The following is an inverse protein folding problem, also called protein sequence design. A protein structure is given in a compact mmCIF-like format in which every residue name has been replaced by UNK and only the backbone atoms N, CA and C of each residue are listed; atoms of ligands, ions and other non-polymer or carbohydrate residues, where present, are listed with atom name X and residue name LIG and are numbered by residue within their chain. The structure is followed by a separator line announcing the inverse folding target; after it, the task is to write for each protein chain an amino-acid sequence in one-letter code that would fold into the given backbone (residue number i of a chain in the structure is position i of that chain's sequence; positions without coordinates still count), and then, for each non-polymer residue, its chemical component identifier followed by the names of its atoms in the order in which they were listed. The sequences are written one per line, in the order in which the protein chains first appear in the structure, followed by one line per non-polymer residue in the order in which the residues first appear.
data_IF_048947649466
#
_entry.id   IF_048947649466
#
_cell.length_a   1.000
_cell.length_b   1.000
_cell.length_c   1.000
_cell.angle_alpha   90.00
_cell.angle_beta   90.00
_cell.angle_gamma   90.00
#
_symmetry.space_group_name_H-M   'P 1'
#
loop_
_entity.id
_entity.type
_entity.pdbx_description
1 polymer ?
#
# COMPACT_ATOMS: atom_id res chain seq x y z
N UNK A 1 -10.79 15.82 19.77
CA UNK A 1 -11.52 16.29 18.74
C UNK A 1 -12.44 15.80 18.02
N UNK A 2 -13.15 15.79 16.94
CA UNK A 2 -14.08 15.22 16.02
C UNK A 2 -12.97 15.77 14.93
N UNK A 3 -12.39 14.10 14.23
CA UNK A 3 -11.91 14.73 12.98
C UNK A 3 -12.31 13.79 11.21
N UNK A 4 -12.21 14.17 10.24
CA UNK A 4 -12.50 13.55 9.62
C UNK A 4 -11.17 12.20 9.49
N UNK A 5 -11.57 11.16 9.48
CA UNK A 5 -10.75 10.34 9.16
C UNK A 5 -9.79 10.35 7.99
N UNK A 6 -8.54 10.45 7.46
CA UNK A 6 -7.82 10.70 6.21
C UNK A 6 -8.06 9.74 5.53
N UNK A 7 -8.30 8.19 5.93
CA UNK A 7 -8.12 7.09 4.84
C UNK A 7 -10.48 6.95 4.56
N UNK A 8 -11.07 7.08 5.22
CA UNK A 8 -12.55 7.16 4.75
C UNK A 8 -13.27 7.97 4.93
N UNK A 9 -13.19 9.44 5.20
CA UNK A 9 -13.61 10.76 5.39
C UNK A 9 -14.74 11.04 6.34
N UNK A 10 -14.98 9.90 7.12
CA UNK A 10 -16.10 10.22 7.89
C UNK A 10 -15.76 10.62 9.69
N UNK A 11 -16.81 11.07 10.18
CA UNK A 11 -16.42 11.60 11.61
C UNK A 11 -15.76 10.78 12.49
N UNK A 12 -14.72 10.91 13.29
CA UNK A 12 -14.12 10.11 14.24
C UNK A 12 -13.44 10.77 15.58
N UNK A 13 -13.15 10.16 16.48
CA UNK A 13 -12.49 11.39 17.56
C UNK A 13 -11.30 10.74 17.13
N UNK A 14 -10.52 12.21 16.87
CA UNK A 14 -8.79 11.75 17.14
C UNK A 14 -7.87 10.85 18.31
N UNK A 15 -8.76 10.81 19.32
CA UNK A 15 -8.17 9.87 20.53
C UNK A 15 -8.58 8.29 20.43
N UNK A 16 -9.69 8.18 19.11
CA UNK A 16 -10.16 6.76 19.04
C UNK A 16 -9.57 5.71 18.65
N UNK A 17 -8.97 4.74 19.65
CA UNK A 17 -8.08 3.72 18.93
C UNK A 17 -8.10 3.30 17.28
N UNK A 18 -9.20 3.33 17.22
CA UNK A 18 -9.23 3.12 15.24
C UNK A 18 -10.71 3.59 14.99
N UNK A 19 -10.75 3.59 13.65
CA UNK A 19 -11.86 3.96 13.02
C UNK A 19 -13.30 3.79 13.14
N UNK A 20 -14.26 3.51 13.83
CA UNK A 20 -15.48 2.89 13.58
C UNK A 20 -15.89 2.21 12.11
N UNK A 21 -15.58 3.46 11.04
CA UNK A 21 -15.96 3.24 9.48
C UNK A 21 -15.05 2.20 8.66
N UNK A 22 -13.95 2.61 8.96
CA UNK A 22 -12.81 1.68 7.91
C UNK A 22 -11.74 0.63 9.00
N UNK A 23 -11.63 1.09 9.83
CA UNK A 23 -10.77 0.36 10.83
C UNK A 23 -9.59 0.84 11.34
N UNK A 24 -8.76 1.55 10.18
CA UNK A 24 -7.43 2.34 10.49
C UNK A 24 -7.55 2.91 11.77
N UNK A 25 -6.22 2.57 12.34
CA UNK A 25 -5.70 3.29 13.74
C UNK A 25 -5.86 4.84 13.99
N UNK A 26 -6.05 5.39 14.45
CA UNK A 26 -6.51 7.12 15.30
C UNK A 26 -5.24 7.73 15.61
N UNK A 27 -5.07 6.93 17.01
CA UNK A 27 -4.50 7.06 18.08
C UNK A 27 -3.60 7.43 18.04
N UNK A 28 -2.59 8.34 17.88
CA UNK A 28 -1.33 8.59 17.92
C UNK A 28 -0.87 8.37 16.27
N UNK A 29 -1.51 8.20 15.76
CA UNK A 29 -0.94 7.96 14.03
C UNK A 29 -1.22 8.94 13.22
N UNK A 30 -2.07 9.71 13.41
CA UNK A 30 -2.24 11.11 12.85
C UNK A 30 -1.53 12.28 13.08
N UNK A 31 -1.64 13.18 11.62
CA UNK A 31 -0.36 14.41 11.98
C UNK A 31 -1.48 15.89 10.86
N UNK A 32 -1.22 16.81 11.62
CA UNK A 32 -1.52 18.31 10.88
C UNK A 32 -0.39 18.51 9.99
N UNK A 33 -0.73 18.83 8.99
CA UNK A 33 0.32 19.80 8.18
C UNK A 33 0.61 21.15 8.67
N UNK A 34 2.04 21.27 9.10
CA UNK A 34 2.23 22.61 8.93
C UNK A 34 1.93 23.52 8.06
N UNK A 35 2.14 23.44 7.06
CA UNK A 35 1.78 24.25 6.18
C UNK A 35 0.96 24.15 5.16
N UNK A 36 -0.46 23.12 5.09
CA UNK A 36 -1.74 23.48 4.88
C UNK A 36 -2.59 22.98 5.97
N UNK A 37 -2.47 23.09 6.64
CA UNK A 37 -3.52 21.90 7.91
C UNK A 37 -3.86 20.97 7.96
N UNK A 38 -3.62 20.42 6.42
CA UNK A 38 -4.46 19.20 6.01
C UNK A 38 -3.77 18.24 7.21
N UNK A 39 -5.06 17.18 7.58
CA UNK A 39 -4.26 16.07 8.35
C UNK A 39 -4.42 15.03 7.73
N UNK A 40 -3.09 14.22 7.91
CA UNK A 40 -2.91 12.81 6.77
C UNK A 40 -2.24 11.92 8.29
N UNK A 41 -1.66 10.96 8.17
CA UNK A 41 -0.86 9.51 8.53
C UNK A 41 0.56 9.90 8.77
N UNK A 42 0.89 9.81 10.19
CA UNK A 42 2.26 10.12 10.04
C UNK A 42 3.01 9.78 9.97
N UNK A 43 2.72 7.90 9.23
CA UNK A 43 3.58 7.71 8.19
C UNK A 43 3.75 7.62 7.14
N UNK A 44 3.28 8.84 6.33
CA UNK A 44 3.27 9.29 5.26
C UNK A 44 4.45 9.91 4.92
N UNK A 45 4.83 10.62 6.22
CA UNK A 45 6.28 11.60 6.01
C UNK A 45 5.82 12.99 5.14
N UNK A 46 5.08 13.04 4.29
CA UNK A 46 4.75 14.01 2.93
C UNK A 46 3.24 14.41 3.34
N UNK A 47 2.96 15.56 3.14
CA UNK A 47 1.52 15.66 2.88
C UNK A 47 0.88 15.56 1.92
N UNK A 48 -0.12 14.95 1.53
CA UNK A 48 -0.66 14.51 0.53
C UNK A 48 -1.44 15.56 -0.15
N UNK A 49 -1.41 17.03 0.55
CA UNK A 49 -2.57 18.02 0.18
C UNK A 49 -1.33 19.04 -0.47
N UNK A 50 -0.21 19.41 -0.22
CA UNK A 50 0.72 20.22 -0.49
C UNK A 50 2.23 20.35 -0.81
N UNK A 51 2.41 18.67 -0.82
CA UNK A 51 3.51 17.80 -0.82
C UNK A 51 4.88 18.26 0.14
N UNK A 52 4.59 19.35 1.35
CA UNK A 52 5.61 19.23 1.95
C UNK A 52 5.81 18.33 3.05
N UNK A 53 7.17 18.05 2.94
CA UNK A 53 7.26 17.10 4.24
C UNK A 53 7.40 17.54 5.48
N UNK A 54 7.09 16.85 6.46
CA UNK A 54 6.75 17.09 8.06
C UNK A 54 7.17 18.11 8.76
N UNK A 55 8.33 18.17 8.59
CA UNK A 55 9.49 19.22 9.50
C UNK A 55 9.73 20.50 8.38
N UNK A 56 9.21 20.65 7.47
CA UNK A 56 9.66 21.68 6.96
C UNK A 56 9.26 23.20 7.51
N UNK A 57 9.86 23.84 7.20
CA UNK A 57 9.45 25.15 7.57
C UNK A 57 8.33 25.77 7.09
N UNK A 58 7.24 26.74 7.79
CA UNK A 58 6.54 27.71 7.20
C UNK A 58 7.14 29.01 6.41
N UNK A 59 7.04 29.04 4.86
CA UNK A 59 7.89 29.56 4.29
C UNK A 59 6.10 30.40 4.00
N UNK A 60 5.82 31.41 4.67
CA UNK A 60 4.96 32.27 3.92
C UNK A 60 5.19 33.63 2.69
N UNK A 61 5.46 32.87 1.69
CA UNK A 61 5.85 33.75 0.61
C UNK A 61 5.39 33.28 -0.99
N UNK A 62 3.68 33.37 -1.56
CA UNK A 62 3.41 33.31 -2.72
C UNK A 62 4.63 34.02 -3.58
N UNK A 63 5.22 32.46 -4.03
CA UNK A 63 6.08 32.94 -5.39
C UNK A 63 6.48 31.70 -6.02
N UNK A 64 5.58 32.17 -6.93
CA UNK A 64 5.75 30.99 -8.11
C UNK A 64 7.48 30.98 -8.56
N UNK A 65 8.34 30.08 -8.78
CA UNK A 65 9.42 29.79 -9.78
C UNK A 65 10.00 28.99 -9.92
N UNK A 66 10.33 28.31 -10.93
CA UNK A 66 10.98 27.10 -11.19
C UNK A 66 12.29 26.46 -11.44
N UNK A 67 12.52 25.23 -11.20
CA UNK A 67 13.29 24.58 -11.77
C UNK A 67 15.11 25.11 -11.45
N UNK A 68 15.52 24.28 -10.60
CA UNK A 68 17.01 24.14 -10.03
C UNK A 68 17.10 22.84 -11.40
N UNK A 69 17.80 23.28 -12.50
CA UNK A 69 19.05 22.35 -13.02
C UNK A 69 20.00 22.54 -12.75
N UNK A 70 20.83 21.55 -13.13
CA UNK A 70 22.32 21.02 -13.00
C UNK A 70 22.92 21.50 -13.85
N UNK A 71 23.42 22.24 -14.44
CA UNK A 71 25.15 22.05 -15.10
C UNK A 71 25.80 23.37 -15.20
N UNK A 72 27.05 23.07 -14.91
CA UNK A 72 27.77 24.39 -14.87
C UNK A 72 28.80 24.55 -16.58
N UNK A 73 28.88 25.84 -15.86
CA UNK A 73 30.57 26.46 -16.68
C UNK A 73 30.93 27.13 -18.00
N UNK A 74 31.28 28.42 -18.28
CA UNK A 74 31.77 29.08 -18.69
C UNK A 74 31.62 29.83 -20.17
N UNK A 75 31.83 30.34 -20.85
CA UNK A 75 32.58 31.78 -20.51
C UNK A 75 31.85 33.44 -21.29
N UNK A 76 33.07 34.46 -20.39
CA UNK A 76 31.99 35.60 -21.08
C UNK A 76 32.88 36.66 -22.19
N UNK A 77 32.78 38.11 -22.47
CA UNK A 77 31.85 38.20 -23.73
C UNK A 77 32.67 39.16 -24.65
N UNK A 78 31.71 39.60 -25.53
CA UNK A 78 32.69 40.31 -26.66
C UNK A 78 31.11 40.76 -27.01
N UNK A 79 31.00 42.68 -27.13
CA UNK A 79 30.55 43.77 -27.39
C UNK A 79 30.20 44.44 -28.87
N UNK A 80 29.33 44.39 -29.46
CA UNK A 80 29.08 45.45 -30.52
C UNK A 80 27.19 45.40 -31.03
N UNK A 81 26.21 46.47 -31.12
CA UNK A 81 25.97 47.74 -31.13
C UNK A 81 25.02 47.57 -31.56
N UNK A 82 23.99 47.95 -31.50
CA UNK A 82 22.73 48.96 -32.48
C UNK A 82 22.76 48.44 -33.80
N UNK A 83 21.58 48.95 -34.25
CA UNK A 83 21.17 50.34 -34.39
C UNK A 83 19.22 50.32 -34.80
N UNK A 84 18.17 50.48 -33.61
CA UNK A 84 17.17 50.91 -34.43
C UNK A 84 16.88 52.07 -35.65
N UNK A 85 15.91 52.42 -35.32
CA UNK A 85 14.74 53.77 -36.35
C UNK A 85 14.82 53.92 -38.10
N UNK A 86 13.73 54.20 -38.62
CA UNK A 86 12.62 55.57 -37.32
C UNK A 86 11.28 54.99 -38.41
N UNK A 87 10.34 55.91 -38.21
CA UNK A 87 8.75 55.79 -38.32
C UNK A 87 9.61 57.73 -39.31
N UNK A 88 8.69 58.05 -40.46
CA UNK A 88 7.83 58.68 -40.89
C UNK A 88 8.26 60.40 -41.16
N UNK A 89 8.07 60.93 -42.06
CA UNK A 89 7.33 61.87 -42.57
C UNK A 89 8.49 62.88 -43.03
N UNK A 90 8.56 63.46 -44.48
CA UNK A 90 8.88 65.37 -44.38
C UNK A 90 7.88 65.33 -45.62
N UNK A 91 7.09 66.92 -45.25
CA UNK A 91 6.13 67.95 -46.37
C UNK A 91 7.01 68.85 -46.56
N UNK A 92 7.05 69.45 -47.95
CA UNK A 92 6.97 70.51 -47.95
C UNK A 92 5.98 71.21 -49.48
N UNK A 93 5.79 72.22 -49.33
CA UNK A 93 4.84 72.95 -50.25
C UNK A 93 5.56 73.74 -50.95
N UNK A 94 4.94 73.95 -52.09
CA UNK A 94 4.70 75.48 -53.23
C UNK A 94 3.62 75.52 -53.83
N UNK A 95 2.98 76.96 -53.72
CA UNK A 95 2.00 77.96 -54.25
C UNK A 95 1.95 78.28 -55.25
N UNK A 96 0.89 78.30 -56.27
CA UNK A 96 0.52 78.96 -57.05
C UNK A 96 -1.34 79.13 -57.85
N UNK A 97 -2.11 79.77 -57.62
CA UNK A 97 -3.57 79.43 -57.93
C UNK A 97 -4.04 79.86 -59.07
N UNK A 98 -5.54 79.94 -59.00
CA UNK A 98 -6.61 80.47 -60.01
C UNK A 98 -7.01 79.73 -60.98
N UNK A 99 -7.98 79.25 -61.38
CA UNK A 99 -9.25 79.82 -62.32
C UNK A 99 -9.62 78.92 -63.73
N UNK A 100 -10.65 78.64 -63.47
CA UNK A 100 -11.31 77.94 -64.53
C UNK A 100 -12.67 76.91 -64.58
N UNK A 101 -13.37 76.74 -63.53
CA UNK A 101 -14.73 76.31 -64.26
C UNK A 101 -15.22 75.55 -65.50
N UNK A 102 -15.79 73.81 -64.75
CA UNK A 102 -17.18 73.57 -65.25
C UNK A 102 -17.45 72.30 -64.73
N UNK A 103 -18.29 72.10 -63.98
CA UNK A 103 -19.40 71.53 -63.58
C UNK A 103 -20.58 71.29 -64.39
N UNK A 104 -21.13 70.37 -65.23
CA UNK A 104 -22.26 69.95 -64.41
C UNK A 104 -22.65 68.31 -64.56
N UNK A 105 -22.60 68.42 -63.54
CA UNK A 105 -24.10 67.22 -62.72
C UNK A 105 -24.15 65.80 -63.33
N UNK A 106 -24.62 65.08 -62.49
CA UNK A 106 -25.40 64.15 -62.00
C UNK A 106 -25.48 62.16 -62.68
N UNK A 107 -25.01 61.41 -61.58
CA UNK A 107 -25.07 59.66 -62.24
C UNK A 107 -24.61 59.09 -61.04
N UNK A 108 -25.31 58.85 -60.01
CA UNK A 108 -25.60 57.50 -59.30
C UNK A 108 -24.96 55.82 -59.46
N UNK A 109 -23.10 55.74 -59.84
CA UNK A 109 -22.45 54.74 -60.48
C UNK A 109 -21.10 54.80 -59.27
N UNK A 110 -21.08 55.57 -59.19
CA UNK A 110 -19.53 56.21 -58.30
C UNK A 110 -19.71 55.33 -56.90
N UNK A 111 -20.51 55.53 -56.41
CA UNK A 111 -20.83 55.08 -54.59
C UNK A 111 -21.01 52.99 -54.88
N UNK A 112 -21.10 52.71 -55.69
CA UNK A 112 -21.16 51.25 -56.17
C UNK A 112 -19.97 50.62 -55.87
N UNK A 113 -18.60 51.15 -57.03
CA UNK A 113 -17.50 51.13 -56.85
C UNK A 113 -16.52 50.73 -55.91
N UNK A 114 -16.86 52.05 -55.19
CA UNK A 114 -16.39 51.99 -53.55
C UNK A 114 -16.65 51.16 -53.14
N UNK A 115 -18.16 50.87 -53.25
CA UNK A 115 -18.95 49.56 -51.86
C UNK A 115 -18.37 47.88 -52.36
N UNK A 116 -17.65 47.58 -53.87
CA UNK A 116 -17.38 47.10 -54.24
C UNK A 116 -15.87 46.58 -53.39
N UNK A 117 -14.81 47.93 -53.31
CA UNK A 117 -13.92 47.62 -52.96
C UNK A 117 -13.94 47.45 -51.46
N UNK A 118 -14.61 47.93 -50.62
CA UNK A 118 -14.82 48.12 -49.25
C UNK A 118 -15.64 46.55 -48.70
N UNK A 119 -16.75 45.63 -49.62
CA UNK A 119 -16.62 44.11 -49.89
C UNK A 119 -15.63 43.35 -49.74
N UNK A 120 -14.93 43.92 -50.53
CA UNK A 120 -13.67 42.71 -50.86
C UNK A 120 -12.76 42.70 -49.60
N UNK A 121 -12.43 43.86 -49.37
CA UNK A 121 -11.22 44.26 -48.20
C UNK A 121 -12.10 43.73 -46.60
N UNK A 122 -13.59 43.69 -46.78
CA UNK A 122 -14.04 43.12 -45.56
C UNK A 122 -14.07 41.95 -45.50
N UNK A 123 -13.72 41.09 -46.70
CA UNK A 123 -14.18 39.69 -47.35
C UNK A 123 -12.49 39.08 -47.23
N UNK A 124 -11.36 39.76 -47.62
CA UNK A 124 -10.24 39.26 -47.38
C UNK A 124 -9.78 39.76 -46.13
N UNK A 125 -10.33 40.59 -44.95
CA UNK A 125 -10.14 40.54 -43.43
C UNK A 125 -11.16 40.15 -42.74
N UNK A 126 -11.91 39.30 -43.49
CA UNK A 126 -13.01 38.41 -42.68
C UNK A 126 -12.36 37.54 -42.51
N UNK A 127 -11.93 37.08 -43.83
CA UNK A 127 -10.80 35.28 -44.34
C UNK A 127 -9.61 35.63 -43.36
N UNK A 128 -8.73 36.20 -43.40
CA UNK A 128 -7.36 36.84 -42.65
C UNK A 128 -8.00 36.22 -40.94
N UNK A 129 -9.30 37.07 -40.64
CA UNK A 129 -9.57 37.07 -38.78
C UNK A 129 -10.47 35.18 -39.00
N UNK A 130 -11.12 34.94 -40.08
CA UNK A 130 -11.31 33.84 -39.94
C UNK A 130 -10.08 32.50 -39.56
N UNK A 131 -9.45 32.91 -40.59
CA UNK A 131 -8.38 31.84 -40.78
C UNK A 131 -7.19 31.68 -38.92
N UNK A 132 -6.69 33.32 -38.87
CA UNK A 132 -6.10 33.37 -37.30
C UNK A 132 -7.30 32.61 -36.20
N UNK A 133 -8.38 32.85 -36.71
CA UNK A 133 -9.20 31.94 -35.67
C UNK A 133 -9.22 30.98 -35.42
N UNK A 134 -9.27 30.03 -36.54
CA UNK A 134 -9.59 28.96 -36.21
C UNK A 134 -8.33 27.95 -36.30
N UNK A 135 -6.99 28.81 -36.44
CA UNK A 135 -5.72 28.13 -35.68
C UNK A 135 -5.61 28.45 -34.37
N UNK A 136 -6.26 29.15 -33.46
CA UNK A 136 -6.74 29.24 -32.47
C UNK A 136 -6.98 28.44 -31.72
N UNK A 137 -8.51 28.47 -32.19
CA UNK A 137 -9.37 27.47 -31.58
C UNK A 137 -8.77 26.12 -31.90
N UNK A 138 -8.23 25.76 -32.69
CA UNK A 138 -7.37 24.27 -32.87
C UNK A 138 -6.16 23.85 -32.06
N UNK A 139 -5.43 25.05 -31.59
CA UNK A 139 -4.69 24.62 -30.36
C UNK A 139 -5.17 25.27 -29.14
N UNK A 140 -6.18 25.80 -28.42
CA UNK A 140 -7.45 25.53 -27.19
C UNK A 140 -8.22 24.06 -27.18
N UNK A 141 -8.30 23.83 -28.49
CA UNK A 141 -9.17 22.58 -28.55
C UNK A 141 -8.18 21.28 -28.13
N UNK A 142 -6.90 21.32 -28.68
CA UNK A 142 -6.01 20.43 -28.19
C UNK A 142 -5.00 20.61 -26.50
N UNK A 143 -5.52 21.51 -26.35
CA UNK A 143 -5.11 21.93 -25.44
C UNK A 143 -6.01 21.36 -24.10
N UNK A 144 -7.66 21.38 -24.63
CA UNK A 144 -8.93 21.33 -23.61
C UNK A 144 -8.74 19.58 -23.93
N UNK A 145 -8.64 19.03 -24.81
CA UNK A 145 -8.38 17.39 -24.79
C UNK A 145 -7.44 17.07 -24.39
N UNK A 146 -6.45 16.90 -23.74
CA UNK A 146 -5.46 16.84 -22.79
C UNK A 146 -5.44 17.57 -21.53
N UNK A 147 -6.58 18.39 -21.40
CA UNK A 147 -6.96 18.96 -19.79
C UNK A 147 -7.71 17.32 -18.93
N UNK A 148 -7.40 17.55 -17.84
CA UNK A 148 -8.54 16.82 -17.15
C UNK A 148 -9.02 17.83 -15.87
N UNK A 149 -8.87 18.81 -16.46
CA UNK A 149 -9.79 19.87 -15.37
C UNK A 149 -11.27 20.20 -16.56
N UNK A 150 -12.31 20.20 -15.60
CA UNK A 150 -13.26 20.69 -16.41
C UNK A 150 -13.69 21.39 -16.59
N UNK A 151 -13.15 23.09 -16.26
CA UNK A 151 -12.97 23.95 -16.19
C UNK A 151 -12.92 24.37 -17.34
N UNK A 152 -11.53 23.55 -17.95
CA UNK A 152 -11.03 23.71 -19.05
C UNK A 152 -11.67 23.81 -20.29
N UNK A 153 -12.58 22.86 -20.19
CA UNK A 153 -13.36 22.17 -20.99
C UNK A 153 -14.67 23.00 -21.56
N UNK A 154 -15.36 23.57 -20.17
CA UNK A 154 -16.32 24.61 -20.13
C UNK A 154 -16.28 25.64 -20.54
N UNK A 155 -14.57 26.07 -20.24
CA UNK A 155 -14.14 27.29 -21.03
C UNK A 155 -14.24 27.35 -22.21
N UNK A 156 -14.08 26.05 -23.31
CA UNK A 156 -13.43 25.89 -24.49
C UNK A 156 -15.21 25.92 -24.93
N UNK A 157 -16.09 24.91 -24.85
CA UNK A 157 -17.60 25.15 -25.05
C UNK A 157 -18.17 26.42 -25.39
N UNK A 158 -17.67 27.35 -24.02
CA UNK A 158 -18.43 28.77 -23.88
C UNK A 158 -17.73 29.68 -25.17
N UNK A 159 -16.35 30.10 -24.94
CA UNK A 159 -15.52 30.28 -25.72
C UNK A 159 -16.00 30.04 -26.87
N UNK A 160 -16.26 29.14 -27.81
CA UNK A 160 -15.62 28.14 -29.13
C UNK A 160 -17.56 27.58 -29.62
N UNK A 161 -18.33 28.29 -29.57
CA UNK A 161 -19.51 27.78 -29.54
C UNK A 161 -19.96 28.05 -30.69
N UNK A 162 -19.40 28.25 -31.92
CA UNK A 162 -18.98 28.18 -33.66
C UNK A 162 -18.34 27.16 -33.84
N UNK A 163 -17.18 26.64 -32.96
CA UNK A 163 -15.93 25.59 -33.62
C UNK A 163 -16.84 24.71 -34.20
N UNK A 164 -16.22 23.64 -35.05
CA UNK A 164 -17.03 22.59 -35.65
C UNK A 164 -17.18 21.40 -34.40
N UNK A 165 -18.48 20.92 -34.94
CA UNK A 165 -19.11 19.85 -34.72
C UNK A 165 -18.81 18.75 -33.87
N UNK A 166 -17.42 18.30 -34.93
CA UNK A 166 -16.87 17.15 -34.13
C UNK A 166 -15.92 17.38 -32.89
N UNK A 167 -15.82 19.07 -32.65
CA UNK A 167 -14.58 19.14 -31.98
C UNK A 167 -15.70 19.51 -30.16
N UNK A 168 -16.43 19.88 -30.40
CA UNK A 168 -17.75 20.51 -29.46
C UNK A 168 -18.18 19.20 -28.86
N UNK A 169 -18.21 18.53 -29.94
CA UNK A 169 -18.62 16.83 -29.24
C UNK A 169 -18.07 15.88 -28.67
N UNK A 170 -16.58 15.87 -28.83
CA UNK A 170 -15.15 15.51 -28.79
C UNK A 170 -15.41 16.16 -27.01
N UNK A 171 -15.01 17.22 -27.06
CA UNK A 171 -15.12 18.45 -25.53
C UNK A 171 -15.71 17.96 -24.63
N UNK A 172 -17.67 18.25 -25.09
CA UNK A 172 -18.42 17.42 -24.20
C UNK A 172 -18.63 15.87 -24.31
N UNK A 173 -18.30 14.87 -24.70
CA UNK A 173 -17.80 13.77 -24.36
C UNK A 173 -16.81 13.75 -23.42
N UNK A 174 -15.42 13.98 -23.49
CA UNK A 174 -14.93 14.21 -22.81
C UNK A 174 -14.93 15.01 -21.41
N UNK A 175 -15.89 15.78 -21.05
CA UNK A 175 -16.74 16.33 -19.79
C UNK A 175 -17.17 16.12 -19.48
N UNK A 176 -18.19 14.99 -19.73
CA UNK A 176 -18.86 13.78 -19.31
C UNK A 176 -18.03 12.79 -18.86
N UNK A 177 -16.98 12.13 -19.05
CA UNK A 177 -16.33 11.34 -18.84
C UNK A 177 -15.73 11.37 -17.53
N UNK A 178 -15.18 13.11 -17.50
CA UNK A 178 -14.66 13.17 -16.57
C UNK A 178 -15.65 13.59 -15.34
N UNK A 179 -16.63 13.85 -15.58
CA UNK A 179 -18.03 14.24 -14.44
C UNK A 179 -18.44 12.67 -14.17
N UNK A 180 -18.27 11.46 -14.81
CA UNK A 180 -18.59 10.35 -14.94
C UNK A 180 -17.24 9.63 -13.93
N UNK A 181 -16.46 9.87 -13.85
CA UNK A 181 -15.47 9.65 -13.43
C UNK A 181 -15.44 10.36 -11.85
N UNK A 182 -15.65 10.98 -11.24
CA UNK A 182 -16.00 11.96 -10.36
C UNK A 182 -16.96 11.21 -9.43
N UNK A 183 -17.97 11.11 -10.14
CA UNK A 183 -19.41 10.44 -9.75
C UNK A 183 -19.23 9.28 -8.96
N UNK A 184 -18.14 8.09 -10.11
CA UNK A 184 -17.99 7.02 -9.59
C UNK A 184 -16.92 6.76 -8.45
N UNK A 185 -15.75 8.07 -8.64
CA UNK A 185 -15.16 7.85 -7.36
C UNK A 185 -15.82 8.78 -6.06
N UNK A 186 -16.84 9.24 -6.41
CA UNK A 186 -17.50 9.43 -5.05
C UNK A 186 -18.34 8.20 -4.20
N UNK A 187 -18.85 7.45 -5.67
CA UNK A 187 -19.50 5.99 -5.15
C UNK A 187 -18.31 5.55 -4.46
N UNK A 188 -17.53 5.12 -4.90
CA UNK A 188 -16.17 4.35 -4.34
C UNK A 188 -16.03 4.91 -2.65
N UNK A 189 -15.94 6.27 -2.68
CA UNK A 189 -15.15 6.60 -1.32
C UNK A 189 -16.58 6.23 -0.03
N UNK A 190 -17.95 7.13 -0.67
CA UNK A 190 -19.04 6.76 0.15
C UNK A 190 -19.27 4.92 0.35
N UNK A 191 -18.91 4.15 -0.49
CA UNK A 191 -19.03 3.15 -0.15
C UNK A 191 -18.00 2.14 0.95
N UNK A 192 -16.88 3.04 0.78
CA UNK A 192 -15.42 2.38 1.34
C UNK A 192 -15.43 0.89 1.41
N UNK A 193 -15.84 0.14 0.43
CA UNK A 193 -15.66 -1.27 -0.27
C UNK A 193 -14.47 -1.60 -1.24
N UNK A 194 -13.54 -2.38 -0.62
CA UNK A 194 -12.29 -3.04 -1.59
C UNK A 194 -12.79 -2.83 -2.87
N UNK A 195 -13.80 -3.89 -3.55
CA UNK A 195 -14.58 -4.13 -4.41
C UNK A 195 -14.81 -3.05 -5.43
N UNK A 196 -15.67 -1.75 -5.12
CA UNK A 196 -15.58 -0.43 -5.88
C UNK A 196 -14.47 0.63 -6.01
N UNK A 197 -13.63 0.61 -4.77
CA UNK A 197 -11.96 0.96 -4.91
C UNK A 197 -11.32 0.25 -6.49
N UNK A 198 -11.53 -1.22 -6.08
CA UNK A 198 -10.36 -1.59 -7.38
C UNK A 198 -10.88 -1.52 -8.41
N UNK A 199 -12.95 -1.33 -8.82
CA UNK A 199 -13.11 -1.33 -9.72
C UNK A 199 -13.32 0.29 -10.51
N UNK A 200 -13.00 1.34 -9.34
CA UNK A 200 -12.73 2.53 -10.06
C UNK A 200 -11.21 3.05 -11.05
N UNK A 201 -10.48 2.03 -9.92
CA UNK A 201 -8.90 2.43 -10.19
C UNK A 201 -8.85 1.64 -12.05
N UNK A 202 -9.30 0.08 -11.92
CA UNK A 202 -9.27 -0.20 -13.43
C UNK A 202 -10.28 0.04 -14.41
N UNK A 203 -10.88 0.95 -14.37
CA UNK A 203 -11.96 1.69 -14.98
C UNK A 203 -11.63 3.38 -15.75
N UNK A 204 -10.66 3.84 -14.54
CA UNK A 204 -10.22 5.15 -14.83
C UNK A 204 -8.29 5.21 -14.28
N UNK A 205 -7.92 4.59 -15.47
CA UNK A 205 -5.98 4.44 -14.59
C UNK A 205 -5.66 6.08 -15.54
N UNK A 206 -6.03 6.46 -15.74
CA UNK A 206 -5.54 8.22 -15.92
C UNK A 206 -6.04 9.31 -14.85
N UNK A 207 -7.13 8.75 -13.92
CA UNK A 207 -7.79 9.75 -12.62
C UNK A 207 -6.52 10.37 -12.45
N UNK A 208 -7.12 11.77 -11.38
CA UNK A 208 -6.50 12.29 -10.46
C UNK A 208 -6.54 11.96 -9.26
N UNK A 209 -7.33 10.82 -8.79
CA UNK A 209 -7.65 10.24 -8.20
C UNK A 209 -7.35 9.02 -7.68
N UNK A 210 -6.67 8.32 -8.99
CA UNK A 210 -5.72 7.25 -8.77
C UNK A 210 -4.56 6.68 -7.78
N UNK A 211 -4.15 7.68 -7.12
CA UNK A 211 -3.15 7.49 -6.27
C UNK A 211 -3.64 7.27 -4.64
N UNK A 212 -4.78 8.00 -4.66
CA UNK A 212 -6.04 8.15 -3.35
C UNK A 212 -6.61 6.71 -3.54
N UNK A 213 -7.23 6.35 -4.52
CA UNK A 213 -7.84 4.70 -4.45
C UNK A 213 -6.90 4.11 -4.08
N UNK A 214 -5.63 4.04 -4.51
CA UNK A 214 -4.48 2.97 -4.16
C UNK A 214 -4.47 2.72 -2.64
N UNK A 215 -3.91 3.78 -2.55
CA UNK A 215 -3.62 4.21 -0.86
C UNK A 215 -4.80 3.76 -0.01
N UNK A 216 -5.88 4.05 0.00
CA UNK A 216 -7.12 3.92 0.43
C UNK A 216 -7.27 2.16 0.20
N UNK A 217 -7.06 1.58 -0.33
CA UNK A 217 -7.23 -0.15 -1.31
C UNK A 217 -5.94 -0.80 -0.32
N UNK A 218 -4.70 -0.45 -0.23
CA UNK A 218 -4.13 -0.90 0.67
C UNK A 218 -4.19 -0.91 2.50
N UNK A 219 -5.19 0.65 2.57
CA UNK A 219 -5.74 0.36 3.79
C UNK A 219 -6.50 -0.86 4.37
N UNK A 220 -7.34 -0.96 3.49
CA UNK A 220 -8.41 -1.81 3.38
C UNK A 220 -7.95 -3.69 3.45
N UNK A 221 -7.28 -3.29 2.63
CA UNK A 221 -6.63 -5.14 2.52
C UNK A 221 -5.32 -5.36 3.43
N UNK A 222 -5.00 -4.18 3.89
CA UNK A 222 -4.00 -4.23 5.36
C UNK A 222 -4.93 -4.45 6.75
N UNK A 223 -6.10 -3.90 6.64
CA UNK A 223 -7.13 -4.18 7.63
C UNK A 223 -7.58 -5.26 7.99
N UNK A 224 -7.84 -5.99 6.83
CA UNK A 224 -8.50 -7.34 6.49
C UNK A 224 -7.49 -8.47 7.18
N UNK A 225 -6.30 -8.53 6.35
CA UNK A 225 -4.95 -8.78 6.83
C UNK A 225 -4.49 -8.90 8.44
N UNK A 226 -4.51 -7.73 8.76
CA UNK A 226 -4.00 -7.14 10.48
C UNK A 226 -5.42 -8.16 10.92
N UNK A 227 -6.85 -8.11 10.63
CA UNK A 227 -7.74 -8.60 11.13
C UNK A 227 -7.83 -10.27 11.48
N UNK A 228 -7.24 -10.85 10.12
CA UNK A 228 -7.43 -11.78 10.46
C UNK A 228 -6.38 -13.28 11.52
N UNK A 229 -5.12 -12.41 11.35
CA UNK A 229 -3.62 -12.49 12.05
C UNK A 229 -3.21 -14.08 11.40
N UNK A 230 -3.45 -14.08 10.31
CA UNK A 230 -3.55 -15.20 10.00
C UNK A 230 -2.17 -15.20 8.73
N UNK A 231 -1.31 -16.18 8.89
CA UNK A 231 -0.08 -16.30 8.11
C UNK A 231 -0.18 -16.45 6.59
N UNK A 232 -1.26 -17.02 6.13
CA UNK A 232 -1.50 -17.21 4.63
C UNK A 232 -2.13 -15.39 4.27
N UNK A 233 -3.27 -15.40 4.98
CA UNK A 233 -3.59 -13.48 4.33
C UNK A 233 -2.28 -12.88 4.64
N UNK A 234 -1.69 -12.48 5.72
CA UNK A 234 -0.55 -11.48 5.58
C UNK A 234 0.78 -11.43 4.51
N UNK A 235 0.88 -13.25 4.39
CA UNK A 235 2.04 -13.15 2.96
C UNK A 235 1.07 -12.57 1.61
N UNK A 236 -0.10 -12.84 1.35
CA UNK A 236 -0.92 -12.61 0.54
C UNK A 236 -1.10 -10.90 0.12
N UNK A 237 -1.07 -9.95 1.85
CA UNK A 237 -0.87 -8.94 1.85
C UNK A 237 0.50 -8.22 0.92
N UNK A 238 1.81 -9.31 1.63
CA UNK A 238 2.81 -8.64 1.35
C UNK A 238 3.64 -8.75 -0.03
N UNK A 239 2.81 -10.07 -0.64
CA UNK A 239 2.65 -10.20 -2.24
C UNK A 239 2.12 -8.69 -2.97
N UNK A 240 0.37 -8.58 -2.74
CA UNK A 240 -0.02 -7.90 -3.43
C UNK A 240 0.16 -6.24 -3.11
N UNK A 241 0.75 -5.72 -2.17
CA UNK A 241 1.47 -4.91 -1.95
C UNK A 241 2.75 -4.43 -1.14
N UNK A 242 3.52 -4.66 -2.21
CA UNK A 242 5.11 -4.98 -2.00
C UNK A 242 6.00 -3.98 -1.46
N UNK A 243 5.29 -2.22 -2.09
CA UNK A 243 5.82 -1.18 -1.72
C UNK A 243 4.71 -0.71 -0.95
N UNK A 244 3.91 -1.14 -0.50
CA UNK A 244 2.37 -0.83 0.98
C UNK A 244 3.08 0.12 1.93
N UNK A 245 2.33 0.51 2.33
CA UNK A 245 2.68 1.43 3.24
C UNK A 245 2.68 0.84 4.84
N UNK A 246 2.06 -0.56 4.72
CA UNK A 246 2.08 -1.49 5.90
C UNK A 246 2.84 -2.71 5.54
N UNK A 247 4.09 -2.71 4.66
CA UNK A 247 4.22 -3.95 4.72
C UNK A 247 5.52 -4.42 5.37
N UNK A 248 6.37 -2.95 6.21
CA UNK A 248 6.99 -3.16 7.61
C UNK A 248 6.15 -4.08 8.65
N UNK A 249 4.93 -3.19 8.82
CA UNK A 249 4.66 -3.81 9.92
C UNK A 249 3.99 -5.74 9.44
N UNK A 250 3.41 -5.76 7.95
CA UNK A 250 3.37 -7.14 8.07
C UNK A 250 3.95 -7.82 8.32
N UNK A 251 5.54 -7.73 7.67
CA UNK A 251 6.47 -8.48 8.49
C UNK A 251 6.93 -8.29 9.40
N UNK A 252 7.18 -7.75 10.38
CA UNK A 252 7.26 -7.60 11.98
C UNK A 252 5.93 -9.21 12.39
N UNK A 253 4.41 -8.88 11.75
CA UNK A 253 3.65 -9.40 12.67
C UNK A 253 3.69 -11.13 11.88
N UNK A 254 4.20 -11.22 10.63
CA UNK A 254 4.53 -12.28 10.17
C UNK A 254 5.77 -12.81 10.64
N UNK A 255 6.58 -12.36 11.07
CA UNK A 255 7.63 -12.84 11.66
C UNK A 255 7.53 -13.37 12.92
N UNK A 256 6.43 -12.64 14.10
CA UNK A 256 5.98 -13.25 14.88
C UNK A 256 5.05 -14.34 14.98
N UNK A 257 4.34 -14.26 13.84
CA UNK A 257 3.66 -15.72 13.72
C UNK A 257 4.56 -16.76 13.84
N UNK A 258 5.38 -16.87 12.75
CA UNK A 258 6.29 -18.04 12.26
C UNK A 258 7.28 -18.06 13.41
N UNK A 259 7.67 -17.15 14.24
CA UNK A 259 8.22 -17.50 15.69
C UNK A 259 7.63 -18.49 16.63
N UNK A 260 6.46 -18.41 16.50
CA UNK A 260 5.74 -19.12 17.51
C UNK A 260 5.11 -20.47 16.76
N UNK A 261 5.21 -20.61 14.96
CA UNK A 261 4.60 -21.44 14.78
C UNK A 261 5.16 -22.74 14.68
N UNK A 262 4.78 -24.15 14.90
CA UNK A 262 6.11 -25.03 15.02
C UNK A 262 6.44 -25.75 13.27
N UNK A 263 7.53 -25.86 13.40
CA UNK A 263 7.39 -25.99 12.02
C UNK A 263 7.52 -26.95 11.27
N UNK A 264 7.77 -27.94 9.82
CA UNK A 264 7.60 -29.40 9.65
C UNK A 264 8.92 -29.96 10.26
N UNK A 265 10.26 -29.45 10.19
CA UNK A 265 11.76 -29.60 10.65
C UNK A 265 11.29 -30.17 12.10
N UNK A 266 10.97 -28.79 12.68
CA UNK A 266 11.09 -28.56 14.44
C UNK A 266 9.74 -29.97 14.69
N UNK A 267 8.88 -30.31 14.26
CA UNK A 267 7.71 -31.60 14.40
C UNK A 267 8.47 -32.59 14.38
N UNK A 268 9.32 -32.96 13.66
CA UNK A 268 10.36 -33.91 13.02
C UNK A 268 11.09 -34.16 14.53
N UNK A 269 11.90 -33.26 14.26
CA UNK A 269 13.03 -33.54 15.88
C UNK A 269 11.96 -33.43 16.94
N UNK A 270 10.82 -33.09 17.31
CA UNK A 270 10.21 -33.27 18.23
C UNK A 270 9.83 -34.55 18.20
N UNK A 271 9.14 -35.12 17.14
CA UNK A 271 8.92 -36.50 17.05
C UNK A 271 9.67 -38.01 17.04
N UNK A 272 10.64 -37.40 16.98
CA UNK A 272 11.84 -38.06 16.81
C UNK A 272 12.68 -38.43 18.39
N UNK A 273 12.94 -37.19 18.61
CA UNK A 273 13.19 -37.43 20.17
C UNK A 273 12.62 -38.24 21.29
N UNK A 274 11.21 -38.20 20.89
CA UNK A 274 10.41 -38.64 22.14
C UNK A 274 10.19 -40.51 21.27
N UNK A 275 10.18 -40.69 19.89
CA UNK A 275 10.57 -42.15 19.67
C UNK A 275 11.94 -42.52 19.87
N UNK A 276 12.46 -42.22 19.65
CA UNK A 276 13.93 -42.21 20.19
C UNK A 276 14.26 -42.73 21.90
N UNK A 277 13.31 -42.05 23.19
CA UNK A 277 13.27 -42.04 24.46
C UNK A 277 12.59 -43.19 24.44
N UNK A 278 10.88 -43.26 23.91
CA UNK A 278 10.84 -44.96 24.47
C UNK A 278 11.44 -46.49 23.78
N UNK A 279 11.85 -45.88 22.39
CA UNK A 279 12.71 -47.01 22.26
C UNK A 279 13.62 -46.83 22.68
N UNK A 280 14.19 -46.39 23.69
CA UNK A 280 15.56 -46.78 24.81
C UNK A 280 15.17 -47.46 26.05
N UNK A 281 13.60 -46.97 26.44
CA UNK A 281 13.00 -47.48 27.37
C UNK A 281 12.81 -49.36 27.13
N UNK A 282 12.26 -49.46 25.59
CA UNK A 282 11.80 -50.38 25.25
C UNK A 282 12.91 -51.62 25.40
N UNK A 283 14.15 -51.25 24.88
CA UNK A 283 15.18 -51.64 24.62
C UNK A 283 16.19 -52.03 25.82
N UNK A 284 16.15 -51.13 26.82
CA UNK A 284 16.91 -50.70 28.51
C UNK A 284 18.50 -50.39 28.02
N UNK A 285 18.25 -49.70 27.19
CA UNK A 285 19.61 -48.62 26.40
C UNK A 285 19.72 -47.49 27.33
N UNK A 286 20.42 -47.39 28.14
CA UNK A 286 21.02 -46.14 29.08
C UNK A 286 21.60 -45.38 28.53
N UNK A 287 22.65 -45.84 27.49
CA UNK A 287 22.96 -44.05 26.77
C UNK A 287 22.24 -43.81 25.80
N UNK A 288 21.90 -44.42 25.30
CA UNK A 288 20.66 -43.55 24.25
C UNK A 288 19.81 -43.31 24.75
N UNK A 289 18.91 -43.82 25.77
CA UNK A 289 18.33 -42.97 26.82
C UNK A 289 18.68 -41.34 27.15
N UNK A 290 19.94 -41.61 27.77
CA UNK A 290 20.46 -40.43 28.53
C UNK A 290 20.71 -39.27 27.21
N UNK A 291 20.94 -39.50 26.26
CA UNK A 291 21.10 -39.10 25.31
C UNK A 291 19.65 -37.96 24.40
N UNK A 292 18.71 -38.21 25.08
CA UNK A 292 17.54 -37.76 24.94
C UNK A 292 17.38 -36.42 25.80
N UNK A 293 17.61 -36.53 26.59
CA UNK A 293 17.59 -35.68 28.09
C UNK A 293 18.67 -34.61 28.35
N UNK A 294 17.74 -33.61 28.66
CA UNK A 294 18.85 -32.10 29.39
C UNK A 294 19.57 -32.77 30.25
N UNK A 295 20.60 -31.55 30.39
CA UNK A 295 21.60 -31.66 31.49
C UNK A 295 20.53 -31.29 32.74
N UNK A 296 19.91 -30.66 32.54
CA UNK A 296 18.57 -30.20 33.96
C UNK A 296 17.40 -30.45 33.56
N UNK A 297 16.73 -31.00 34.07
CA UNK A 297 15.09 -31.67 33.68
C UNK A 297 14.64 -30.93 34.55
N UNK A 298 13.38 -29.68 34.48
CA UNK A 298 12.32 -29.05 35.54
C UNK A 298 12.05 -29.90 36.35
N UNK A 299 11.15 -31.25 35.70
CA UNK A 299 10.53 -31.79 36.07
C UNK A 299 10.15 -33.11 35.85
N UNK A 300 10.86 -34.26 36.16
CA UNK A 300 10.53 -35.58 35.67
C UNK A 300 9.78 -36.46 36.59
N UNK A 301 8.38 -36.81 36.24
CA UNK A 301 7.60 -37.41 37.12
C UNK A 301 7.39 -36.93 38.10
N UNK A 302 7.03 -35.57 38.34
CA UNK A 302 6.69 -34.66 39.77
C UNK A 302 8.23 -34.54 40.19
N UNK A 303 9.42 -35.35 39.61
CA UNK A 303 10.99 -34.73 40.39
C UNK A 303 11.22 -33.43 40.17
N UNK A 304 11.21 -32.09 40.76
CA UNK A 304 11.63 -31.06 40.04
C UNK A 304 13.32 -31.43 40.27
N UNK A 305 14.06 -30.55 38.73
CA UNK A 305 15.45 -30.66 38.80
C UNK A 305 16.32 -31.84 38.32
N UNK A 306 15.28 -32.45 38.08
CA UNK A 306 15.98 -34.18 37.72
C UNK A 306 17.04 -33.78 36.63
N UNK A 307 17.78 -35.31 36.60
CA UNK A 307 19.09 -35.05 35.29
C UNK A 307 18.39 -37.07 35.00
N UNK A 308 19.92 -37.21 33.74
CA UNK A 308 19.90 -38.28 33.38
C UNK A 308 19.86 -39.72 34.07
N UNK A 309 20.14 -39.28 35.54
CA UNK A 309 20.10 -40.41 36.35
C UNK A 309 19.17 -40.73 36.99
N UNK A 310 18.31 -39.65 37.07
CA UNK A 310 16.99 -40.09 37.12
C UNK A 310 15.50 -40.47 35.96
N UNK A 311 16.27 -40.64 35.22
CA UNK A 311 15.68 -41.17 33.94
C UNK A 311 16.12 -42.72 33.50
N UNK A 312 17.50 -42.63 34.10
CA UNK A 312 17.84 -43.93 34.31
C UNK A 312 17.36 -44.88 34.89
N UNK A 313 17.06 -44.05 36.60
CA UNK A 313 16.75 -44.90 37.35
C UNK A 313 15.15 -45.34 37.70
N UNK A 314 13.90 -44.11 36.73
CA UNK A 314 12.92 -44.44 36.20
C UNK A 314 12.60 -46.08 35.01
N UNK A 315 13.95 -45.97 34.02
CA UNK A 315 13.68 -47.28 33.76
C UNK A 315 13.88 -48.37 33.98
N UNK A 316 14.90 -48.34 35.21
CA UNK A 316 15.16 -49.67 35.96
C UNK A 316 14.47 -49.90 36.53
N UNK A 317 13.55 -48.93 37.25
CA UNK A 317 12.29 -49.08 38.43
C UNK A 317 11.09 -49.94 37.73
N UNK A 318 10.84 -49.29 36.69
CA UNK A 318 9.33 -50.22 35.73
C UNK A 318 9.56 -51.58 35.08
N UNK A 319 11.09 -51.85 34.78
CA UNK A 319 11.59 -53.41 34.81
C UNK A 319 11.79 -53.92 36.02
N UNK A 320 10.56 -54.62 36.59
CA UNK A 320 10.74 -55.34 37.62
C UNK A 320 11.53 -56.78 37.34
N UNK A 321 11.69 -57.74 38.48
CA UNK A 321 11.97 -58.65 38.03
C UNK A 321 11.18 -59.41 37.64
N UNK A 322 9.68 -59.15 37.71
CA UNK A 322 9.03 -59.98 36.98
C UNK A 322 7.72 -59.79 36.16
N UNK A 323 8.79 -58.95 35.54
CA UNK A 323 8.85 -58.28 34.25
C UNK A 323 9.25 -58.53 32.81
N UNK A 324 8.67 -59.67 31.71
CA UNK A 324 9.37 -60.30 30.99
C UNK A 324 9.54 -59.40 29.48
N UNK A 325 8.83 -58.52 29.57
CA UNK A 325 8.90 -57.42 28.57
C UNK A 325 8.26 -56.30 28.74
N UNK A 326 8.59 -55.31 28.32
CA UNK A 326 7.76 -54.13 27.92
C UNK A 326 7.70 -53.53 26.93
N UNK A 327 6.34 -52.64 26.19
CA UNK A 327 6.89 -52.36 25.28
C UNK A 327 5.93 -50.85 24.97
N UNK A 328 6.30 -49.71 24.87
CA UNK A 328 5.88 -48.36 25.08
C UNK A 328 5.45 -48.51 23.39
N UNK A 329 4.12 -47.55 23.23
CA UNK A 329 4.08 -47.29 21.69
C UNK A 329 3.36 -45.66 21.61
N UNK A 330 3.75 -44.80 20.72
CA UNK A 330 3.06 -43.48 21.01
C UNK A 330 2.33 -43.70 19.89
N UNK A 331 0.99 -43.00 19.81
CA UNK A 331 0.22 -43.51 18.80
C UNK A 331 0.76 -41.51 18.58
N UNK A 332 0.97 -41.84 17.19
CA UNK A 332 1.31 -40.88 16.18
C UNK A 332 0.77 -39.60 15.76
N UNK A 333 -0.78 -39.78 15.89
CA UNK A 333 -1.87 -39.04 15.75
C UNK A 333 -1.77 -37.71 16.45
N UNK A 334 -1.46 -38.41 17.95
CA UNK A 334 -2.34 -37.90 18.87
C UNK A 334 -1.35 -36.48 19.62
N UNK A 335 -0.12 -35.99 18.98
CA UNK A 335 0.87 -35.18 19.18
C UNK A 335 -0.45 -34.01 18.88
N UNK A 336 0.25 -33.05 20.00
CA UNK A 336 0.28 -31.36 20.18
C UNK A 336 1.34 -31.08 20.75
N UNK A 337 1.74 -29.73 19.90
CA UNK A 337 2.99 -29.44 19.37
C UNK A 337 3.11 -27.68 20.09
N UNK A 338 3.11 -27.28 20.67
CA UNK A 338 3.48 -25.57 21.04
C UNK A 338 4.53 -25.44 21.05
N UNK A 339 5.33 -23.91 20.37
CA UNK A 339 6.55 -23.23 20.41
C UNK A 339 6.03 -22.31 21.22
N UNK A 340 7.14 -21.91 22.31
CA UNK A 340 7.27 -20.78 22.87
C UNK A 340 8.99 -20.23 22.71
N UNK A 341 8.84 -18.60 22.59
CA UNK A 341 9.65 -18.00 22.90
C UNK A 341 10.19 -17.78 24.12
N UNK A 342 11.12 -18.39 24.71
CA UNK A 342 11.40 -18.00 26.13
C UNK A 342 12.63 -17.38 26.63
N UNK A 343 13.43 -16.87 25.37
CA UNK A 343 14.41 -15.45 25.28
C UNK A 343 15.11 -15.38 23.73
N UNK A 344 15.40 -14.22 24.15
CA UNK A 344 15.81 -13.94 22.60
C UNK A 344 16.43 -15.04 21.47
N UNK A 345 15.55 -15.26 20.05
CA UNK A 345 16.38 -16.59 19.93
C UNK A 345 16.25 -17.92 20.13
N UNK A 346 15.56 -18.09 22.03
CA UNK A 346 15.91 -19.38 22.32
C UNK A 346 14.28 -19.65 22.87
N UNK A 347 13.98 -21.24 22.25
CA UNK A 347 12.36 -21.44 22.09
C UNK A 347 12.37 -23.25 22.77
N UNK A 348 11.37 -22.78 23.02
CA UNK A 348 11.01 -24.10 24.50
C UNK A 348 9.72 -25.08 23.42
N UNK A 349 9.70 -26.06 23.34
CA UNK A 349 8.09 -26.73 22.78
C UNK A 349 7.79 -27.44 24.12
N UNK A 350 6.13 -27.10 24.15
CA UNK A 350 5.70 -27.82 25.12
C UNK A 350 4.83 -29.06 23.96
N UNK A 351 4.79 -30.10 24.98
CA UNK A 351 4.51 -31.58 23.89
C UNK A 351 3.81 -32.25 24.72
N UNK A 352 2.56 -32.41 24.38
CA UNK A 352 1.26 -33.77 24.42
C UNK A 352 1.03 -34.70 23.49
N UNK A 353 0.95 -35.85 23.72
CA UNK A 353 0.84 -37.04 23.61
C UNK A 353 0.10 -38.13 23.78
N UNK A 354 -0.62 -39.37 23.06
CA UNK A 354 -0.94 -40.52 24.43
C UNK A 354 -0.07 -41.63 23.45
N UNK A 355 0.37 -42.31 24.93
CA UNK A 355 1.46 -44.24 24.68
C UNK A 355 0.31 -44.93 25.17
N UNK A 356 0.94 -46.41 24.47
CA UNK A 356 0.41 -47.28 25.24
C UNK A 356 1.82 -47.82 25.69
N UNK A 357 1.54 -48.83 27.13
CA UNK A 357 2.25 -49.47 27.83
C UNK A 357 1.64 -50.85 27.77
N UNK A 358 2.45 -51.67 27.16
CA UNK A 358 2.57 -53.10 26.92
C UNK A 358 3.40 -53.68 28.10
N UNK A 359 2.54 -54.57 29.10
CA UNK A 359 3.80 -55.56 30.69
C UNK A 359 3.50 -56.71 29.99
N UNK A 360 4.36 -57.55 29.97
CA UNK A 360 4.46 -59.20 29.77
C UNK A 360 4.79 -59.62 31.11
N UNK A 361 4.20 -60.75 31.83
CA UNK A 361 4.12 -61.28 33.08
C UNK A 361 4.01 -62.24 32.62
N UNK A 362 4.63 -63.25 32.96
CA UNK A 362 4.39 -64.91 33.02
C UNK A 362 3.54 -65.27 31.82
N UNK A 363 3.56 -64.66 30.74
CA UNK A 363 3.09 -64.75 29.45
C UNK A 363 1.66 -64.12 29.63
N UNK A 364 1.38 -63.60 30.46
CA UNK A 364 -0.12 -62.12 30.52
C UNK A 364 0.49 -60.82 30.07
N UNK A 365 -0.38 -60.34 28.94
CA UNK A 365 -0.04 -58.99 28.85
C UNK A 365 -0.80 -58.27 29.67
N UNK A 366 -0.65 -57.03 30.02
CA UNK A 366 -1.46 -55.78 30.48
C UNK A 366 -0.88 -54.67 29.95
N UNK A 367 -1.91 -53.92 29.29
CA UNK A 367 -2.03 -52.76 28.60
C UNK A 367 -2.36 -51.64 29.86
N UNK A 368 -1.85 -50.56 29.02
CA UNK A 368 -2.50 -49.39 30.15
C UNK A 368 -1.79 -48.24 29.09
N UNK A 369 -2.75 -46.94 29.30
CA UNK A 369 -3.11 -46.04 28.30
C UNK A 369 -2.11 -44.51 29.50
N UNK A 370 -1.34 -43.69 28.69
CA UNK A 370 -0.91 -42.90 29.53
C UNK A 370 -1.18 -41.76 28.29
N UNK A 371 -1.37 -40.65 29.19
CA UNK A 371 -0.87 -39.07 28.33
C UNK A 371 0.53 -38.42 28.95
N UNK A 372 1.37 -38.47 27.83
CA UNK A 372 2.67 -37.31 28.13
C UNK A 372 2.43 -36.24 27.89
N UNK A 373 3.04 -35.24 29.03
CA UNK A 373 3.48 -34.30 29.08
C UNK A 373 4.72 -33.39 29.11
N UNK A 374 5.41 -32.73 28.08
CA UNK A 374 6.69 -32.97 27.98
C UNK A 374 7.09 -31.35 27.63
N UNK A 375 8.31 -31.21 27.75
CA UNK A 375 8.97 -29.71 27.64
C UNK A 375 10.30 -30.47 26.94
N UNK A 376 10.33 -29.50 25.71
CA UNK A 376 11.89 -29.76 24.92
C UNK A 376 12.63 -28.58 24.75
N UNK A 377 13.51 -28.49 24.69
CA UNK A 377 14.48 -26.99 24.81
C UNK A 377 15.30 -26.74 23.29
N UNK A 378 14.97 -25.91 23.18
CA UNK A 378 16.08 -25.53 21.68
C UNK A 378 17.31 -26.43 21.43
N UNK A 379 17.71 -27.08 22.23
CA UNK A 379 19.08 -28.18 21.63
C UNK A 379 18.55 -29.38 21.46
N UNK A 380 17.22 -29.81 21.30
CA UNK A 380 16.48 -31.03 21.12
C UNK A 380 16.86 -31.90 21.64
N UNK A 381 16.54 -32.10 23.47
CA UNK A 381 16.23 -32.72 24.48
C UNK A 381 15.22 -32.41 25.23
N UNK A 382 14.87 -33.22 25.90
CA UNK A 382 13.60 -33.25 27.02
C UNK A 382 13.80 -32.62 28.39
N UNK A 383 13.97 -31.36 28.51
CA UNK A 383 13.84 -30.79 29.71
C UNK A 383 12.64 -30.92 30.58
N UNK A 384 11.58 -31.53 30.32
CA UNK A 384 10.25 -31.62 31.35
C UNK A 384 9.96 -32.90 30.62
N UNK A 385 9.25 -33.95 31.60
CA UNK A 385 8.57 -34.96 31.41
C UNK A 385 7.67 -35.55 32.48
N UNK A 386 6.05 -35.53 32.48
CA UNK A 386 5.73 -36.05 32.85
C UNK A 386 4.22 -36.99 32.16
N UNK A 387 4.25 -38.13 32.72
CA UNK A 387 2.75 -38.97 32.87
C UNK A 387 1.92 -39.24 33.61
N UNK A 388 0.50 -38.90 33.15
CA UNK A 388 -0.99 -39.32 33.51
C UNK A 388 -1.26 -40.63 32.67
N UNK A 389 -1.47 -41.59 33.48
CA UNK A 389 -2.66 -42.84 33.38
C UNK A 389 -4.31 -42.17 33.21
N UNK A 390 -4.68 -42.93 31.77
CA UNK A 390 -5.60 -42.93 31.43
C UNK A 390 -6.67 -44.16 31.96
N UNK A 391 -7.51 -43.39 32.76
CA UNK A 391 -8.78 -44.87 32.91
C UNK A 391 -9.62 -45.35 32.21
#
# INVERSE_FOLDING_TARGET
MIIKCPECGRQVSDKAPTCPSCGVEIAGKVTHCHHCGHLYFTADGICPNCHAPKDAPKNNTNAVAPNAGTDAANTAPATVTSTNTNAVQHAETHDSGTNGSKEPNKGGKTLAIAFVFATVICLGLFYFYSRAQSTKEEEDYEFAMRSTDPEVLQNYLLRYNDAPEAHRDSIEAHLIALQKGDEEWNNAILSNSRQKLQAYIDAHPESVHRQEALVRLDSLDWVAAKKSNSEDELKEYTVQHPDGRFIDEANVMLSKILSTMVQSDEKEMVTSLFRQFFQSINSKDESRLTATVGMVIDSFLGKSNANAQDVVTFMRKIYKDDVDNMIWRIDPQSYKIEKREIAENEYEYSVSFSATQDVERNGTVTKSDYRVSAMVSNDGKISGFNLTKLN
#
